data_IF_498313112282
#
_entry.id   IF_498313112282
#
_cell.length_a   1.000
_cell.length_b   1.000
_cell.length_c   1.000
_cell.angle_alpha   90.00
_cell.angle_beta   90.00
_cell.angle_gamma   90.00
#
_symmetry.space_group_name_H-M   'P 1'
#
loop_
_entity.id
_entity.type
_entity.pdbx_description
1 polymer ?
#
# COMPACT_ATOMS: atom_id res chain seq x y z
N UNK A 1 19.00 35.00 22.20
CA UNK A 1 17.49 35.32 21.81
C UNK A 1 17.36 34.99 20.09
N UNK A 2 18.13 35.67 19.41
CA UNK A 2 18.23 35.57 17.56
C UNK A 2 18.93 33.79 17.58
N UNK A 3 19.79 33.70 18.20
CA UNK A 3 20.31 32.44 17.54
C UNK A 3 19.60 31.01 18.74
N UNK A 4 18.73 31.52 19.76
CA UNK A 4 17.78 30.19 20.05
C UNK A 4 16.67 29.90 18.75
N UNK A 5 16.65 31.48 18.55
CA UNK A 5 15.36 31.15 17.04
C UNK A 5 15.82 30.19 16.18
N UNK A 6 16.72 30.55 15.50
CA UNK A 6 17.66 29.89 14.34
C UNK A 6 17.97 28.59 14.80
N UNK A 7 18.30 27.87 15.81
CA UNK A 7 18.67 26.30 16.25
C UNK A 7 16.79 25.50 16.12
N UNK A 8 15.67 26.39 16.69
CA UNK A 8 14.42 25.99 16.51
C UNK A 8 14.04 26.19 15.58
N UNK A 9 14.14 27.28 14.54
CA UNK A 9 13.88 26.61 12.77
C UNK A 9 14.68 25.91 11.97
N UNK A 10 16.02 25.12 12.45
CA UNK A 10 16.93 24.69 12.08
C UNK A 10 16.24 23.06 12.29
N UNK A 11 15.72 23.05 13.24
CA UNK A 11 15.26 21.79 13.69
C UNK A 11 13.71 21.44 12.97
N UNK A 12 13.23 22.20 12.21
CA UNK A 12 11.97 21.84 11.54
C UNK A 12 12.51 21.17 10.26
N UNK A 13 11.76 20.30 9.90
CA UNK A 13 11.49 19.60 8.59
C UNK A 13 12.71 18.87 7.60
N UNK A 14 13.12 17.79 8.80
CA UNK A 14 13.60 16.84 7.38
C UNK A 14 11.79 15.34 7.75
N UNK A 15 10.93 16.21 7.32
CA UNK A 15 10.17 14.51 7.21
C UNK A 15 10.51 13.73 6.00
N UNK A 16 11.03 12.84 6.06
CA UNK A 16 11.73 12.37 4.64
C UNK A 16 10.02 11.88 4.77
N UNK A 17 9.28 11.61 3.45
CA UNK A 17 8.05 10.81 3.35
C UNK A 17 8.57 9.39 2.88
N UNK A 18 8.27 8.50 4.15
CA UNK A 18 8.76 7.39 3.76
C UNK A 18 7.27 6.57 3.21
N UNK A 19 7.71 5.24 2.74
CA UNK A 19 6.79 4.40 1.69
C UNK A 19 5.69 4.18 2.95
N UNK A 20 4.24 3.96 2.76
CA UNK A 20 3.65 3.23 3.95
C UNK A 20 3.55 1.84 4.14
N UNK A 21 4.49 1.38 4.55
CA UNK A 21 4.80 -0.10 4.33
C UNK A 21 5.42 -0.50 5.39
N UNK A 22 5.05 -2.35 6.04
CA UNK A 22 4.08 -3.14 4.56
C UNK A 22 2.47 -2.83 4.54
N UNK A 23 2.52 -2.73 3.65
CA UNK A 23 0.93 -2.89 3.40
C UNK A 23 0.12 -4.32 3.77
N UNK A 24 -0.64 -4.17 4.78
CA UNK A 24 -0.95 -5.79 5.73
C UNK A 24 -2.16 -5.97 5.39
N UNK A 25 -3.23 -4.84 5.03
CA UNK A 25 -5.11 -4.67 4.98
C UNK A 25 -5.74 -5.44 6.76
N UNK A 26 -4.56 -5.28 7.64
CA UNK A 26 -5.08 -5.17 9.01
C UNK A 26 -6.08 -4.11 9.31
N UNK A 27 -7.17 -4.28 10.19
CA UNK A 27 -7.79 -2.78 10.86
C UNK A 27 -6.64 -2.18 11.58
N UNK A 28 -7.43 -0.95 11.11
CA UNK A 28 -6.41 0.53 11.29
C UNK A 28 -4.84 0.91 10.85
N UNK A 29 -4.74 -0.35 9.67
CA UNK A 29 -3.00 -0.98 9.21
C UNK A 29 -3.06 -0.75 7.25
N UNK A 30 -1.91 -0.38 7.52
CA UNK A 30 -1.93 0.00 6.02
C UNK A 30 -2.19 -0.65 4.72
N UNK A 31 -3.35 0.12 3.87
CA UNK A 31 -3.97 -0.65 2.91
C UNK A 31 -5.39 -1.25 3.17
N UNK A 32 -5.69 -0.91 4.53
CA UNK A 32 -7.00 -1.67 5.20
C UNK A 32 -8.38 -0.61 4.58
N UNK A 33 -8.24 0.51 4.47
CA UNK A 33 -9.18 1.85 4.40
C UNK A 33 -8.31 2.69 2.93
N UNK A 34 -7.77 2.00 2.26
CA UNK A 34 -7.11 2.82 1.00
C UNK A 34 -7.94 3.00 -0.25
N UNK A 35 -7.74 3.76 -0.96
CA UNK A 35 -8.50 3.80 -2.18
C UNK A 35 -7.72 3.03 -3.27
N UNK A 36 -8.27 1.56 -3.58
CA UNK A 36 -8.20 0.51 -4.22
C UNK A 36 -9.18 0.22 -5.54
N UNK A 37 -8.71 0.59 -6.87
CA UNK A 37 -9.03 0.83 -7.96
C UNK A 37 -8.53 -0.73 -8.55
N UNK A 38 -10.08 -1.12 -8.95
CA UNK A 38 -10.08 -2.68 -10.18
C UNK A 38 -10.29 -1.63 -11.13
N UNK A 39 -9.36 -2.47 -12.08
CA UNK A 39 -9.30 -1.99 -13.54
C UNK A 39 -9.16 -3.23 -14.63
N UNK A 40 -9.83 -2.79 -15.48
CA UNK A 40 -9.85 -3.72 -16.88
C UNK A 40 -10.24 -4.99 -16.55
N UNK A 41 -11.42 -5.38 -15.41
CA UNK A 41 -11.81 -6.26 -15.27
C UNK A 41 -13.48 -6.64 -14.95
N UNK A 42 -13.97 -6.27 -16.39
CA UNK A 42 -15.42 -5.83 -16.59
C UNK A 42 -15.84 -4.94 -15.70
N UNK A 43 -16.91 -5.72 -15.07
CA UNK A 43 -17.70 -4.10 -14.07
C UNK A 43 -16.55 -3.32 -13.23
N UNK A 44 -15.10 -4.07 -12.96
CA UNK A 44 -14.54 -3.55 -12.01
C UNK A 44 -14.90 -3.23 -10.86
N UNK A 45 -15.78 -4.91 -10.26
CA UNK A 45 -16.46 -4.96 -8.69
C UNK A 45 -14.75 -4.45 -7.80
N UNK A 46 -15.30 -3.97 -7.00
CA UNK A 46 -13.93 -3.35 -5.52
C UNK A 46 -13.69 -4.39 -5.23
N UNK A 47 -12.18 -4.27 -4.61
CA UNK A 47 -11.33 -5.30 -4.13
C UNK A 47 -12.03 -5.48 -2.72
N UNK A 48 -11.65 -6.79 -2.59
CA UNK A 48 -12.53 -7.83 -1.24
C UNK A 48 -11.65 -7.39 -0.57
N UNK A 49 -11.30 -7.11 1.08
CA UNK A 49 -10.68 -7.54 1.85
C UNK A 49 -11.18 -8.51 2.86
N UNK A 50 -10.97 -9.73 2.75
CA UNK A 50 -11.48 -10.95 3.76
C UNK A 50 -10.66 -11.22 4.85
N UNK A 51 -10.95 -12.51 5.50
CA UNK A 51 -10.06 -13.03 6.52
C UNK A 51 -9.30 -14.30 5.79
N UNK A 52 -7.78 -14.15 6.18
CA UNK A 52 -7.28 -14.99 5.32
C UNK A 52 -7.31 -16.41 5.25
N UNK A 53 -7.23 -16.76 4.41
CA UNK A 53 -8.25 -18.37 4.51
C UNK A 53 -6.78 -19.08 4.54
N UNK A 54 -5.33 -18.78 4.73
CA UNK A 54 -4.62 -19.79 5.06
C UNK A 54 -3.72 -19.00 6.19
N UNK A 55 -3.49 -18.98 7.20
CA UNK A 55 -2.72 -18.18 8.23
C UNK A 55 -1.52 -18.78 8.80
N UNK A 56 -0.97 -19.22 8.11
CA UNK A 56 0.00 -20.23 8.36
C UNK A 56 1.63 -20.20 7.41
N UNK A 57 2.65 -20.72 7.64
CA UNK A 57 4.18 -20.29 7.08
C UNK A 57 4.85 -18.73 7.20
N UNK A 58 4.98 -18.11 6.64
CA UNK A 58 5.22 -16.69 6.39
C UNK A 58 4.24 -15.62 6.35
N UNK A 59 2.58 -16.01 6.08
CA UNK A 59 1.86 -15.47 5.92
C UNK A 59 0.50 -14.88 7.21
N UNK A 60 0.99 -15.00 8.20
CA UNK A 60 0.00 -15.19 9.47
C UNK A 60 -0.95 -13.78 9.88
N UNK A 61 -1.30 -12.75 8.66
CA UNK A 61 -2.04 -11.65 8.78
C UNK A 61 -3.57 -12.60 9.31
N UNK A 62 -4.22 -11.75 10.14
CA UNK A 62 -5.53 -11.91 9.78
C UNK A 62 -6.57 -11.77 8.62
N UNK A 63 -6.23 -10.66 7.90
CA UNK A 63 -6.54 -10.58 6.60
C UNK A 63 -5.73 -10.05 5.61
N UNK A 64 -6.74 -10.71 4.52
CA UNK A 64 -5.93 -10.00 3.07
C UNK A 64 -6.75 -9.88 1.79
N UNK A 65 -6.54 -8.77 0.77
CA UNK A 65 -6.82 -8.45 -0.41
C UNK A 65 -6.98 -9.32 -1.33
N UNK A 66 -8.54 -9.87 -1.56
CA UNK A 66 -8.52 -10.59 -2.71
C UNK A 66 -9.24 -10.20 -3.75
N UNK A 67 -8.39 -10.46 -4.82
CA UNK A 67 -8.81 -9.66 -6.56
C UNK A 67 -9.21 -11.18 -7.48
N UNK A 68 -10.36 -11.17 -7.64
CA UNK A 68 -11.28 -12.08 -8.83
C UNK A 68 -11.27 -11.96 -10.06
N UNK A 69 -10.27 -12.33 -11.01
CA UNK A 69 -10.26 -12.00 -12.03
C UNK A 69 -11.21 -12.93 -12.79
N UNK A 70 -12.33 -12.20 -13.58
CA UNK A 70 -13.08 -12.45 -14.47
C UNK A 70 -12.84 -12.78 -16.27
N UNK A 71 -13.73 -13.96 -16.60
CA UNK A 71 -13.57 -14.42 -17.86
C UNK A 71 -13.85 -13.53 -18.99
N UNK A 72 -14.70 -12.23 -18.54
CA UNK A 72 -14.88 -11.40 -19.59
C UNK A 72 -13.79 -10.27 -19.46
N UNK A 73 -12.91 -10.29 -17.86
CA UNK A 73 -11.84 -9.37 -17.93
C UNK A 73 -10.64 -9.56 -19.12
N UNK A 74 -9.87 -8.21 -19.20
CA UNK A 74 -8.77 -7.86 -19.76
C UNK A 74 -7.83 -9.12 -19.18
N UNK A 75 -6.69 -9.99 -20.18
CA UNK A 75 -5.49 -11.02 -19.45
C UNK A 75 -4.60 -9.82 -18.74
N UNK A 76 -4.85 -8.47 -18.81
CA UNK A 76 -3.65 -7.97 -17.64
C UNK A 76 -4.95 -7.14 -16.66
N UNK A 77 -6.18 -7.22 -16.53
CA UNK A 77 -7.30 -7.12 -15.26
C UNK A 77 -6.09 -6.89 -13.78
N UNK A 78 -6.26 -5.82 -13.18
CA UNK A 78 -5.68 -5.74 -11.51
C UNK A 78 -6.45 -4.62 -10.75
N UNK A 79 -5.34 -4.21 -9.71
CA UNK A 79 -5.99 -3.58 -8.69
C UNK A 79 -4.77 -2.63 -9.00
N UNK A 80 -5.39 -1.21 -8.46
CA UNK A 80 -4.12 -0.21 -8.41
C UNK A 80 -4.47 0.40 -6.67
N UNK A 81 -3.39 1.05 -5.94
CA UNK A 81 -4.08 1.99 -4.91
C UNK A 81 -4.13 3.54 -5.54
N UNK A 82 -4.49 4.28 -4.51
CA UNK A 82 -4.11 5.96 -5.59
C UNK A 82 -2.78 6.24 -5.76
N UNK A 83 -3.08 7.25 -6.66
CA UNK A 83 -1.68 7.50 -6.99
C UNK A 83 -1.45 8.77 -6.34
N UNK A 84 0.32 8.96 -5.75
CA UNK A 84 0.65 10.04 -5.45
C UNK A 84 1.03 9.97 -3.73
N UNK A 85 0.59 10.66 -2.86
CA UNK A 85 0.55 11.11 -1.47
C UNK A 85 -0.39 10.79 -0.68
N UNK A 86 -1.44 10.26 -1.25
CA UNK A 86 -2.79 9.80 -0.02
C UNK A 86 -2.75 8.43 0.48
N UNK A 87 -2.14 7.87 0.13
CA UNK A 87 -2.30 6.13 0.45
C UNK A 87 -1.22 5.62 0.24
N UNK A 88 -0.60 5.12 -0.74
CA UNK A 88 0.90 4.07 -0.65
C UNK A 88 2.32 5.82 -0.39
N UNK A 89 1.82 6.95 -0.63
CA UNK A 89 3.06 7.68 -0.02
C UNK A 89 3.88 7.61 -1.78
N UNK A 90 4.77 8.56 -1.57
CA UNK A 90 6.01 8.86 -2.91
C UNK A 90 7.00 7.63 -2.72
N UNK A 91 6.44 6.54 -3.44
CA UNK A 91 7.40 5.06 -3.89
C UNK A 91 8.84 5.55 -4.98
N UNK A 92 9.32 5.66 -4.39
CA UNK A 92 11.09 5.59 -4.98
C UNK A 92 11.53 4.44 -4.93
N UNK A 93 11.74 4.07 -6.42
CA UNK A 93 12.59 2.79 -6.22
C UNK A 93 13.82 2.99 -7.05
N UNK A 94 15.07 3.15 -6.46
CA UNK A 94 16.27 2.88 -6.67
C UNK A 94 17.29 1.36 -6.72
N UNK A 95 18.54 1.65 -7.00
CA UNK A 95 19.56 0.64 -7.21
C UNK A 95 19.28 -0.06 -5.64
N UNK A 96 19.51 0.15 -4.64
CA UNK A 96 19.44 0.03 -3.28
C UNK A 96 17.88 -0.76 -3.11
N UNK A 97 16.77 0.05 -3.59
CA UNK A 97 15.51 -0.88 -3.32
C UNK A 97 14.36 -1.27 -4.00
N UNK A 98 14.81 -1.45 -5.49
CA UNK A 98 14.31 -1.71 -6.60
C UNK A 98 13.67 -3.83 -6.32
N UNK A 99 13.31 -4.12 -5.17
CA UNK A 99 12.81 -5.40 -5.19
C UNK A 99 11.43 -5.20 -4.31
N UNK A 100 10.38 -5.02 -4.78
CA UNK A 100 8.83 -5.57 -4.34
C UNK A 100 8.66 -6.70 -3.55
N UNK A 101 8.13 -7.28 -2.64
CA UNK A 101 8.05 -8.36 -2.15
C UNK A 101 6.38 -8.57 -2.02
N UNK A 102 5.48 -9.15 -2.51
CA UNK A 102 4.03 -9.10 -2.05
C UNK A 102 3.84 -11.14 -1.34
N UNK A 103 3.08 -10.96 -0.36
CA UNK A 103 2.98 -12.05 0.45
C UNK A 103 1.30 -12.79 -0.32
N UNK A 104 1.40 -13.55 -1.28
CA UNK A 104 0.29 -14.78 -1.45
C UNK A 104 -0.08 -15.91 -0.54
N UNK A 105 -0.78 -15.93 -0.23
CA UNK A 105 -1.84 -16.87 0.34
C UNK A 105 -2.44 -18.01 -0.88
#
# INVERSE_FOLDING_TARGET
MRKIITILLGLYVSIGFSQNVPIDFEPDGYGADWTWNVFENGPNTPLEIIANPDQSGINTSATVAKFTALEIGAPWAGVESSHGDADLGTFLLDETNSTIKIMVW
#
